data_IF_113586587477
#
_entry.id   IF_113586587477
#
_cell.length_a   1.000
_cell.length_b   1.000
_cell.length_c   1.000
_cell.angle_alpha   90.00
_cell.angle_beta   90.00
_cell.angle_gamma   90.00
#
_symmetry.space_group_name_H-M   'P 1'
#
loop_
_entity.id
_entity.type
_entity.pdbx_description
1 polymer ?
#
# COMPACT_ATOMS: atom_id res chain seq x y z
N UNK A 1 3.69 -45.08 -32.25
CA UNK A 1 2.84 -44.04 -31.92
C UNK A 1 2.57 -43.82 -30.69
N UNK A 2 2.06 -44.68 -29.63
CA UNK A 2 1.74 -44.89 -28.22
C UNK A 2 2.72 -43.89 -27.44
N UNK A 3 3.63 -44.90 -27.67
CA UNK A 3 5.15 -43.66 -26.70
C UNK A 3 5.43 -42.11 -26.99
N UNK A 4 5.29 -41.44 -28.61
CA UNK A 4 5.47 -40.48 -28.45
C UNK A 4 4.01 -39.84 -28.35
N UNK A 5 3.50 -39.97 -28.22
CA UNK A 5 1.79 -39.78 -27.95
C UNK A 5 1.92 -39.19 -26.06
N UNK A 6 2.61 -40.26 -25.35
CA UNK A 6 3.00 -40.22 -23.81
C UNK A 6 3.78 -39.06 -23.87
N UNK A 7 4.48 -39.08 -24.38
CA UNK A 7 5.36 -37.84 -24.27
C UNK A 7 5.30 -36.38 -24.56
N UNK A 8 4.60 -36.61 -25.90
CA UNK A 8 4.06 -34.91 -26.18
C UNK A 8 2.87 -34.45 -24.93
N UNK A 9 2.41 -35.45 -24.41
CA UNK A 9 1.13 -34.97 -23.47
C UNK A 9 1.54 -34.76 -22.25
N UNK A 10 3.10 -35.37 -21.80
CA UNK A 10 3.81 -35.17 -20.68
C UNK A 10 4.73 -34.00 -20.73
N UNK A 11 4.72 -33.72 -22.02
CA UNK A 11 6.05 -32.08 -21.78
C UNK A 11 4.40 -30.83 -22.33
N UNK A 12 3.37 -31.27 -22.49
CA UNK A 12 2.40 -30.13 -22.44
C UNK A 12 1.90 -30.17 -21.09
N UNK A 13 1.34 -30.92 -20.53
CA UNK A 13 1.48 -30.79 -18.73
C UNK A 13 2.80 -29.87 -18.03
N UNK A 14 4.01 -30.65 -18.32
CA UNK A 14 4.99 -29.79 -17.93
C UNK A 14 5.30 -28.39 -18.00
N UNK A 15 4.78 -27.72 -19.70
CA UNK A 15 5.06 -26.61 -20.04
C UNK A 15 3.76 -25.27 -19.04
N UNK A 16 2.43 -26.66 -18.94
CA UNK A 16 1.71 -25.63 -18.66
C UNK A 16 1.93 -25.11 -17.02
N UNK A 17 2.23 -26.31 -16.26
CA UNK A 17 3.02 -26.43 -14.80
C UNK A 17 3.62 -25.05 -14.20
N UNK A 18 5.06 -25.07 -15.66
CA UNK A 18 6.21 -23.99 -15.68
C UNK A 18 5.00 -22.62 -15.80
N UNK A 19 4.48 -22.33 -16.97
CA UNK A 19 3.35 -21.21 -16.91
C UNK A 19 3.08 -21.09 -15.66
N UNK A 20 2.58 -21.74 -14.81
CA UNK A 20 1.72 -21.51 -13.65
C UNK A 20 2.86 -20.86 -12.86
N UNK A 21 3.61 -21.57 -12.25
CA UNK A 21 4.62 -20.91 -11.52
C UNK A 21 5.46 -19.67 -11.64
N UNK A 22 5.94 -19.54 -12.64
CA UNK A 22 6.13 -18.48 -13.81
C UNK A 22 5.16 -17.33 -12.76
N UNK A 23 3.91 -17.14 -13.33
CA UNK A 23 2.46 -16.80 -12.75
C UNK A 23 2.65 -16.40 -11.25
N UNK A 24 2.39 -17.60 -10.69
CA UNK A 24 2.73 -17.88 -9.48
C UNK A 24 3.89 -16.89 -8.80
N UNK A 25 4.88 -16.92 -9.09
CA UNK A 25 5.94 -16.11 -8.70
C UNK A 25 6.16 -14.35 -8.75
N UNK A 26 5.33 -13.91 -10.23
CA UNK A 26 5.23 -13.31 -10.36
C UNK A 26 3.93 -12.22 -9.25
N UNK A 27 3.24 -12.83 -9.01
CA UNK A 27 2.03 -12.62 -7.96
C UNK A 27 2.57 -12.45 -6.87
N UNK A 28 3.33 -13.11 -5.83
CA UNK A 28 4.11 -13.17 -4.87
C UNK A 28 4.88 -11.89 -4.96
N UNK A 29 5.45 -11.61 -6.22
CA UNK A 29 6.87 -10.46 -6.39
C UNK A 29 5.99 -9.34 -6.19
N UNK A 30 4.40 -9.26 -7.02
CA UNK A 30 3.54 -7.82 -6.95
C UNK A 30 3.18 -7.54 -4.96
N UNK A 31 2.55 -8.91 -4.58
CA UNK A 31 2.49 -8.51 -2.82
C UNK A 31 3.31 -8.21 -2.20
N UNK A 32 4.65 -8.35 -2.11
CA UNK A 32 5.74 -7.94 -1.98
C UNK A 32 5.72 -6.18 -2.20
N UNK A 33 5.76 -6.06 -3.09
CA UNK A 33 5.48 -4.52 -3.40
C UNK A 33 4.21 -4.07 -2.98
N UNK A 34 3.44 -3.93 -3.07
CA UNK A 34 2.50 -3.77 -2.18
C UNK A 34 2.41 -3.50 -0.87
N UNK A 35 3.43 -4.64 -0.26
CA UNK A 35 3.35 -4.62 1.32
C UNK A 35 4.50 -3.55 1.40
N UNK A 36 5.55 -2.86 0.44
CA UNK A 36 6.56 -1.96 0.54
C UNK A 36 5.69 -0.53 0.33
N UNK A 37 5.27 -0.94 -0.83
CA UNK A 37 4.49 0.56 -0.63
C UNK A 37 3.53 1.00 0.40
N UNK A 38 2.85 0.46 0.84
CA UNK A 38 2.20 0.38 2.41
C UNK A 38 3.09 0.90 3.60
N UNK A 39 4.08 0.31 3.61
CA UNK A 39 5.12 0.35 4.58
C UNK A 39 5.63 2.00 4.96
N UNK A 40 5.99 2.21 3.44
CA UNK A 40 6.40 3.43 2.68
C UNK A 40 5.53 4.62 3.27
N UNK A 41 4.06 4.46 3.16
CA UNK A 41 2.95 5.29 3.67
C UNK A 41 2.43 5.31 4.96
N UNK A 42 2.46 3.88 5.38
CA UNK A 42 2.74 4.52 7.31
C UNK A 42 3.98 5.25 7.37
N UNK A 43 5.14 5.15 7.25
CA UNK A 43 6.00 6.25 7.70
C UNK A 43 5.60 7.34 7.50
N UNK A 44 5.08 7.89 5.92
CA UNK A 44 4.26 9.56 5.68
C UNK A 44 3.70 9.38 6.50
N UNK A 45 2.18 8.83 6.88
CA UNK A 45 1.95 9.39 8.03
C UNK A 45 2.31 9.46 8.90
N UNK A 46 3.38 9.06 9.84
CA UNK A 46 3.85 9.13 11.45
C UNK A 46 4.56 10.24 11.09
N UNK A 47 5.19 10.94 9.79
CA UNK A 47 6.02 12.19 9.85
C UNK A 47 4.95 13.05 9.50
N UNK A 48 3.86 12.84 9.10
CA UNK A 48 2.78 14.14 8.71
C UNK A 48 2.17 14.77 10.75
N UNK A 49 1.95 12.94 11.10
CA UNK A 49 1.55 13.28 12.39
C UNK A 49 2.63 13.75 13.54
N UNK A 50 3.58 13.86 12.84
CA UNK A 50 4.95 14.68 14.36
C UNK A 50 4.95 15.88 13.44
N UNK A 51 4.82 16.13 12.28
CA UNK A 51 4.46 17.64 11.91
C UNK A 51 3.17 18.11 12.05
N UNK A 52 2.15 17.75 12.33
CA UNK A 52 1.04 17.90 12.91
C UNK A 52 1.18 18.42 14.30
N UNK A 53 1.79 17.54 15.45
CA UNK A 53 2.02 17.56 16.31
C UNK A 53 2.61 19.07 16.85
N UNK A 54 4.14 19.53 15.94
CA UNK A 54 4.67 20.27 15.99
C UNK A 54 3.89 21.47 15.86
N UNK A 55 3.01 21.62 15.05
CA UNK A 55 2.13 23.13 14.79
C UNK A 55 0.69 23.42 15.31
N UNK A 56 0.61 22.28 16.22
CA UNK A 56 -0.51 22.49 17.20
C UNK A 56 0.06 22.61 18.76
N UNK A 57 1.40 22.46 19.21
CA UNK A 57 2.16 23.10 19.98
C UNK A 57 2.58 24.37 19.94
N UNK A 58 2.80 24.44 18.87
CA UNK A 58 3.16 26.14 18.29
C UNK A 58 1.52 27.28 18.53
N UNK A 59 0.46 26.38 17.86
CA UNK A 59 -0.93 27.24 18.06
C UNK A 59 -0.69 27.06 19.61
N UNK A 60 -1.41 26.42 20.18
CA UNK A 60 -1.65 26.23 21.81
C UNK A 60 -0.77 27.46 22.41
N UNK A 61 1.28 27.45 22.16
CA UNK A 61 1.79 28.88 22.89
C UNK A 61 0.98 29.85 22.39
N UNK A 62 0.54 30.21 21.36
CA UNK A 62 -0.20 31.59 21.09
C UNK A 62 -1.61 31.78 21.59
N UNK A 63 -2.08 30.41 21.74
CA UNK A 63 -3.40 30.33 22.76
C UNK A 63 -3.22 30.88 24.33
N UNK A 64 -2.05 30.43 25.03
CA UNK A 64 -1.77 30.63 26.12
C UNK A 64 -1.38 31.83 26.45
N UNK A 65 -0.14 32.60 25.39
CA UNK A 65 0.71 33.69 25.44
C UNK A 65 -0.20 34.82 25.39
N UNK A 66 -1.27 34.89 24.61
CA UNK A 66 -1.98 35.81 24.07
C UNK A 66 -1.62 37.79 23.78
N UNK A 67 -0.29 37.60 22.75
CA UNK A 67 0.16 38.48 22.48
C UNK A 67 -0.84 39.25 21.46
N UNK A 68 -0.28 39.98 21.46
CA UNK A 68 -1.55 40.64 19.87
C UNK A 68 -0.18 40.79 18.80
N UNK A 69 0.53 40.31 18.83
CA UNK A 69 1.43 40.28 17.52
C UNK A 69 1.49 38.85 16.97
N UNK A 70 0.90 38.02 17.91
CA UNK A 70 1.35 36.54 17.34
C UNK A 70 -0.44 36.16 16.59
N UNK A 71 -1.47 36.79 16.82
CA UNK A 71 -3.03 36.40 16.92
C UNK A 71 -2.86 36.39 15.45
N UNK A 72 -1.82 37.16 14.10
CA UNK A 72 -2.02 37.09 13.03
C UNK A 72 -1.57 35.78 12.46
N UNK A 73 -0.78 34.91 13.53
CA UNK A 73 0.02 33.44 12.94
C UNK A 73 -0.95 32.40 13.04
N UNK A 74 -1.67 32.47 13.79
CA UNK A 74 -3.30 31.72 14.31
C UNK A 74 -3.93 30.88 13.22
N UNK A 75 -4.33 31.85 12.26
CA UNK A 75 -5.03 31.47 11.04
C UNK A 75 -4.54 30.30 10.11
N UNK A 76 -2.97 30.68 9.77
CA UNK A 76 -1.90 30.34 8.76
C UNK A 76 -1.71 28.69 9.79
N UNK A 77 -1.36 28.60 10.91
CA UNK A 77 -1.26 27.38 11.42
C UNK A 77 -2.27 26.70 11.90
N UNK A 78 -3.87 27.13 11.76
CA UNK A 78 -4.70 26.15 11.44
C UNK A 78 -4.99 25.39 10.29
N UNK A 79 -4.55 26.44 9.25
CA UNK A 79 -4.90 25.99 7.69
C UNK A 79 -3.23 25.45 7.45
N UNK A 80 -2.42 25.24 8.05
CA UNK A 80 -1.25 24.07 8.18
C UNK A 80 -1.94 22.71 8.48
N UNK A 81 -2.43 22.76 9.83
CA UNK A 81 -2.84 21.51 10.33
C UNK A 81 -4.45 21.18 9.22
N UNK A 82 -5.44 21.96 8.91
CA UNK A 82 -5.84 21.37 7.95
C UNK A 82 -5.46 20.46 6.49
N UNK A 83 -4.39 21.37 6.14
CA UNK A 83 -3.64 21.14 4.67
C UNK A 83 -3.01 19.30 5.34
N UNK A 84 -2.22 19.17 6.31
CA UNK A 84 -1.67 18.05 6.75
C UNK A 84 -2.92 17.23 6.93
N UNK A 85 -3.98 16.96 7.70
CA UNK A 85 -5.09 16.42 7.79
C UNK A 85 -5.58 16.10 6.71
N UNK A 86 -6.02 16.89 5.46
CA UNK A 86 -6.30 16.29 3.97
C UNK A 86 -5.16 15.53 3.93
N UNK A 87 -3.84 15.73 3.56
CA UNK A 87 -2.81 14.96 2.86
C UNK A 87 -2.71 13.56 3.85
N UNK A 88 -3.41 13.79 4.96
CA UNK A 88 -3.47 12.24 5.63
C UNK A 88 -4.53 11.17 5.53
N UNK A 89 -5.73 12.10 4.82
CA UNK A 89 -6.72 11.62 5.04
C UNK A 89 -6.50 10.31 3.26
N UNK A 90 -5.64 11.64 2.17
CA UNK A 90 -5.43 11.00 1.02
C UNK A 90 -4.55 9.82 1.21
N UNK A 91 -3.40 9.54 2.07
CA UNK A 91 -2.96 8.65 1.85
C UNK A 91 -3.38 7.48 2.72
N UNK A 92 -4.50 7.60 3.40
CA UNK A 92 -5.57 6.66 4.18
C UNK A 92 -6.14 5.78 2.98
N UNK A 93 -6.69 7.08 1.99
CA UNK A 93 -7.45 6.49 1.00
C UNK A 93 -7.29 4.94 -0.10
N UNK A 94 -4.90 5.75 -0.27
CA UNK A 94 -4.09 5.17 -0.95
C UNK A 94 -4.37 3.72 -0.24
N UNK A 95 -4.39 3.75 0.55
CA UNK A 95 -4.03 2.40 1.82
C UNK A 95 -4.54 1.42 1.95
N UNK A 96 -6.45 2.03 1.65
CA UNK A 96 -7.25 1.24 1.39
C UNK A 96 -6.80 0.89 0.29
N UNK A 97 -6.88 1.65 -1.17
CA UNK A 97 -7.09 1.21 -2.52
C UNK A 97 -5.64 -0.15 -2.16
N UNK A 98 -4.49 0.23 -1.99
CA UNK A 98 -3.10 -0.95 -1.83
C UNK A 98 -4.17 -2.49 -1.14
N UNK A 99 -4.90 -2.17 0.11
CA UNK A 99 -5.14 -3.57 0.50
C UNK A 99 -5.99 -4.38 -0.37
N UNK A 100 -7.14 -3.62 -1.15
CA UNK A 100 -7.75 -4.20 -2.01
C UNK A 100 -6.75 -4.64 -3.37
N UNK A 101 -5.78 -4.31 -3.53
CA UNK A 101 -5.78 -4.64 -5.07
C UNK A 101 -4.73 -5.62 -4.25
N UNK A 102 -4.47 -6.06 -3.14
CA UNK A 102 -3.20 -7.02 -2.16
C UNK A 102 -4.04 -8.19 -2.48
N UNK A 103 -5.73 -8.51 -2.07
CA UNK A 103 -6.82 -9.02 -1.84
C UNK A 103 -7.13 -10.11 -2.88
N UNK A 104 -6.72 -9.16 -4.28
CA UNK A 104 -7.20 -9.41 -5.19
C UNK A 104 -5.81 -10.40 -6.03
N UNK A 105 -4.83 -10.03 -5.90
CA UNK A 105 -3.84 -11.08 -5.73
C UNK A 105 -3.72 -12.08 -4.92
N UNK A 106 -3.78 -12.20 -3.82
CA UNK A 106 -3.89 -12.93 -2.94
C UNK A 106 -5.35 -14.61 -3.59
N UNK A 107 -6.48 -13.44 -4.11
CA UNK A 107 -7.28 -14.51 -4.88
C UNK A 107 -6.55 -15.32 -6.04
N UNK A 108 -5.75 -14.23 -6.80
CA UNK A 108 -5.16 -15.32 -7.69
C UNK A 108 -4.03 -16.44 -7.38
N UNK A 109 -3.29 -16.04 -6.78
CA UNK A 109 -2.70 -17.07 -6.39
C UNK A 109 -3.12 -18.09 -5.58
N UNK A 110 -4.37 -18.20 -4.70
CA UNK A 110 -5.38 -19.12 -4.50
C UNK A 110 -5.91 -20.56 -5.60
N UNK A 111 -6.36 -19.41 -6.78
CA UNK A 111 -6.88 -19.89 -7.80
C UNK A 111 -5.75 -20.65 -8.98
N UNK A 112 -4.48 -20.38 -8.79
CA UNK A 112 -3.42 -20.80 -9.82
C UNK A 112 -3.23 -21.54 -8.62
N UNK A 113 -2.90 -21.88 -7.51
CA UNK A 113 -2.19 -23.32 -6.62
C UNK A 113 -3.68 -24.21 -6.72
N UNK A 114 -4.89 -23.97 -6.84
CA UNK A 114 -5.84 -24.82 -6.70
C UNK A 114 -5.72 -25.53 -7.81
N UNK A 115 -5.10 -25.01 -9.07
CA UNK A 115 -5.70 -25.60 -10.79
C UNK A 115 -4.18 -26.21 -10.85
N UNK A 116 -3.09 -26.00 -10.45
CA UNK A 116 -1.77 -26.43 -10.47
C UNK A 116 -1.65 -27.39 -9.86
N UNK A 117 -2.20 -27.96 -8.39
CA UNK A 117 -1.84 -28.71 -7.81
C UNK A 117 -3.05 -30.05 -8.29
N UNK A 118 -3.45 -30.04 -8.82
CA UNK A 118 -3.88 -31.51 -9.44
C UNK A 118 -2.91 -32.53 -10.97
#
# INVERSE_FOLDING_TARGET
MQKLRKYMNMTARKCVQNTMLIHLSDYYKKITEINLLKQMKHVEIKQLSTQKSLVQESLESIEVSCTDHLRHNRLPLVKAISAIDEEIESIEAMLQTLEQEKQQVQLQIIMLSKLGLR
#
